data_IF_410261832030
#
_entry.id   IF_410261832030
#
_cell.length_a   1.000
_cell.length_b   1.000
_cell.length_c   1.000
_cell.angle_alpha   90.00
_cell.angle_beta   90.00
_cell.angle_gamma   90.00
#
_symmetry.space_group_name_H-M   'P 1'
#
loop_
_entity.id
_entity.type
_entity.pdbx_description
1 polymer ?
#
# COMPACT_ATOMS: atom_id res chain seq x y z
N UNK A 1 -0.75 -6.10 -6.56
CA UNK A 1 -0.47 -6.02 -5.43
C UNK A 1 -2.22 -6.22 -4.18
N UNK A 2 -1.72 -6.48 -3.15
CA UNK A 2 -3.09 -6.99 -2.47
C UNK A 2 -3.42 -6.30 -1.18
N UNK A 3 -4.16 -6.47 -0.50
CA UNK A 3 -4.55 -5.80 0.64
C UNK A 3 -5.40 -6.75 1.21
N UNK A 4 -4.86 -7.49 2.35
CA UNK A 4 -5.39 -8.65 3.17
C UNK A 4 -5.84 -8.19 4.94
N UNK A 5 -7.25 -7.74 5.21
CA UNK A 5 -7.65 -7.91 5.93
C UNK A 5 -7.94 -9.09 7.44
N UNK A 6 -6.83 -9.84 8.22
CA UNK A 6 -6.93 -10.68 9.10
C UNK A 6 -7.72 -10.03 10.16
N UNK A 7 -8.37 -9.03 10.31
CA UNK A 7 -9.40 -8.89 11.67
C UNK A 7 -10.46 -9.52 10.94
N UNK A 8 -11.44 -9.64 12.22
CA UNK A 8 -12.79 -10.13 12.13
C UNK A 8 -14.13 -8.66 11.81
N UNK A 9 -13.34 -7.17 11.46
CA UNK A 9 -14.01 -6.64 11.90
C UNK A 9 -13.98 -5.88 10.47
N UNK A 10 -14.30 -5.16 9.48
CA UNK A 10 -14.68 -4.45 8.85
C UNK A 10 -13.61 -3.40 8.71
N UNK A 11 -12.57 -3.05 7.62
CA UNK A 11 -11.36 -1.81 7.60
C UNK A 11 -11.97 -1.25 6.58
N UNK A 12 -11.67 0.37 7.02
CA UNK A 12 -11.53 1.12 5.72
C UNK A 12 -9.92 1.54 5.57
N UNK A 13 -9.63 1.28 4.62
CA UNK A 13 -8.00 1.45 4.02
C UNK A 13 -8.28 2.84 3.10
N UNK A 14 -6.62 3.93 3.48
CA UNK A 14 -7.22 4.48 2.49
C UNK A 14 -5.25 4.62 1.48
N UNK A 15 -6.05 5.17 0.53
CA UNK A 15 -4.24 4.35 -0.17
C UNK A 15 -4.11 5.54 -1.60
N UNK A 16 -3.08 6.04 -1.75
CA UNK A 16 -2.59 6.77 -2.83
C UNK A 16 -0.81 6.23 -3.29
N UNK A 17 -0.89 6.47 -4.67
CA UNK A 17 0.45 6.57 -5.35
C UNK A 17 1.33 8.13 -4.76
N UNK A 18 2.95 7.82 -4.71
CA UNK A 18 3.72 8.94 -4.86
C UNK A 18 4.72 8.70 -5.85
N UNK A 19 4.96 10.04 -6.44
CA UNK A 19 5.94 9.69 -7.76
C UNK A 19 7.06 9.72 -7.12
N UNK A 20 8.86 9.39 -7.50
CA UNK A 20 9.87 9.25 -6.98
C UNK A 20 9.87 11.02 -6.74
N UNK A 21 9.48 12.10 -7.70
CA UNK A 21 9.49 13.62 -7.30
C UNK A 21 8.76 13.57 -6.04
N UNK A 22 8.05 12.92 -5.46
CA UNK A 22 7.18 13.61 -4.54
C UNK A 22 5.92 13.91 -4.99
N UNK A 23 5.31 13.68 -6.22
CA UNK A 23 3.99 13.97 -6.53
C UNK A 23 2.78 12.91 -6.13
N UNK A 24 1.93 13.41 -5.64
CA UNK A 24 0.97 12.19 -4.98
C UNK A 24 0.06 12.75 -5.93
N UNK A 25 -0.88 11.32 -5.85
CA UNK A 25 -2.06 11.41 -6.91
C UNK A 25 -3.55 11.39 -5.99
N UNK A 26 -4.21 12.04 -6.39
CA UNK A 26 -5.60 11.69 -5.45
C UNK A 26 -6.01 10.55 -4.34
N UNK A 27 -6.32 10.84 -3.55
CA UNK A 27 -6.47 9.23 -2.02
C UNK A 27 -7.61 8.79 -2.98
N UNK A 28 -7.27 7.52 -2.54
CA UNK A 28 -8.43 6.77 -3.12
C UNK A 28 -8.65 6.14 -1.53
N UNK A 29 -9.47 5.22 -1.75
CA UNK A 29 -10.62 4.29 0.03
C UNK A 29 -11.28 3.13 -0.76
N UNK A 30 -11.21 2.47 -0.06
CA UNK A 30 -12.19 0.99 0.69
C UNK A 30 -12.27 0.58 1.19
N UNK A 31 -13.29 -0.34 1.37
CA UNK A 31 -13.58 -1.37 2.84
C UNK A 31 -13.29 -2.72 2.50
N UNK A 32 -12.44 -2.85 3.33
CA UNK A 32 -12.61 -4.18 3.54
C UNK A 32 -13.12 -5.28 4.49
N UNK A 33 -13.98 -6.18 4.38
CA UNK A 33 -14.22 -6.81 5.12
C UNK A 33 -13.67 -7.72 5.84
N UNK A 34 -14.05 -8.20 7.41
CA UNK A 34 -13.23 -9.55 8.14
C UNK A 34 -12.57 -10.58 6.78
N UNK A 35 -11.68 -10.62 7.24
CA UNK A 35 -10.81 -11.84 6.32
C UNK A 35 -10.77 -11.37 4.89
N UNK A 36 -10.98 -10.75 4.46
CA UNK A 36 -11.46 -10.13 2.78
C UNK A 36 -9.54 -10.25 2.41
N UNK A 37 -9.68 -10.70 1.27
CA UNK A 37 -8.37 -10.61 0.42
C UNK A 37 -8.44 -9.47 -1.00
N UNK A 38 -8.66 -8.07 -1.40
CA UNK A 38 -8.73 -7.52 -2.22
C UNK A 38 -7.39 -7.34 -3.21
N UNK A 39 -7.27 -7.41 -4.41
CA UNK A 39 -6.44 -7.34 -5.33
C UNK A 39 -6.57 -5.92 -5.59
N UNK A 40 -5.56 -5.18 -5.68
CA UNK A 40 -5.47 -3.69 -6.45
C UNK A 40 -4.72 -3.57 -7.92
N UNK A 41 -5.72 -2.68 -8.54
CA UNK A 41 -5.16 -2.96 -9.91
C UNK A 41 -4.40 -1.25 -9.80
N UNK A 42 -2.78 -1.46 -10.12
CA UNK A 42 -1.46 -0.39 -10.08
C UNK A 42 -1.93 0.06 -11.04
N UNK A 43 -2.28 0.00 -12.17
CA UNK A 43 -1.86 0.61 -13.14
C UNK A 43 -3.24 1.28 -13.56
N UNK A 44 -4.04 1.50 -13.22
CA UNK A 44 -5.29 1.93 -12.76
C UNK A 44 -4.85 3.29 -11.58
N UNK A 45 -4.32 3.01 -10.45
CA UNK A 45 -3.54 4.11 -9.30
C UNK A 45 -2.87 4.99 -9.97
N UNK A 46 -2.08 4.28 -10.77
CA UNK A 46 -0.63 5.04 -11.74
C UNK A 46 -1.09 6.28 -12.22
N UNK A 47 -1.94 6.25 -13.17
CA UNK A 47 -2.64 7.59 -13.96
C UNK A 47 -2.50 8.34 -13.33
N UNK A 48 -2.09 9.26 -13.87
CA UNK A 48 -1.59 10.89 -14.06
C UNK A 48 -0.06 10.97 -13.10
N UNK A 49 0.40 9.89 -13.18
CA UNK A 49 1.99 10.17 -12.95
C UNK A 49 3.18 10.29 -14.18
N UNK A 50 3.90 10.95 -13.99
CA UNK A 50 5.07 10.93 -15.02
C UNK A 50 5.17 9.22 -15.46
N UNK A 51 5.99 8.17 -16.50
CA UNK A 51 6.35 7.55 -16.56
C UNK A 51 7.53 7.09 -15.93
N UNK A 52 8.47 7.89 -15.28
CA UNK A 52 9.52 8.01 -15.21
C UNK A 52 9.41 8.03 -13.16
N UNK A 53 8.66 8.84 -13.11
CA UNK A 53 8.16 8.51 -11.71
C UNK A 53 7.11 7.78 -11.28
N UNK A 54 6.24 6.79 -12.15
CA UNK A 54 5.88 5.68 -11.74
C UNK A 54 6.58 4.58 -11.57
N UNK A 55 7.57 4.45 -12.11
CA UNK A 55 8.76 3.68 -12.19
C UNK A 55 10.01 3.29 -11.06
N UNK A 56 9.71 4.55 -10.00
CA UNK A 56 10.87 4.91 -8.74
C UNK A 56 9.81 5.17 -7.88
N UNK A 57 8.57 5.39 -7.60
CA UNK A 57 7.54 6.00 -6.58
C UNK A 57 7.44 5.05 -5.60
N UNK A 58 6.36 5.08 -4.82
CA UNK A 58 5.84 4.64 -3.81
C UNK A 58 4.24 4.26 -3.47
N UNK A 59 3.49 3.97 -2.86
CA UNK A 59 2.42 3.85 -2.50
C UNK A 59 2.46 4.09 -0.85
N UNK A 60 1.51 5.41 -0.59
CA UNK A 60 0.85 5.59 0.91
C UNK A 60 -0.27 4.67 1.19
N UNK A 61 0.24 4.25 2.15
CA UNK A 61 -1.64 3.47 2.65
C UNK A 61 -1.58 3.08 3.87
N UNK A 62 -2.71 4.15 4.49
CA UNK A 62 -3.40 4.60 5.80
C UNK A 62 -4.39 3.70 5.85
N UNK A 63 -5.14 2.78 7.42
CA UNK A 63 -6.20 2.29 7.74
C UNK A 63 -6.08 2.73 9.52
N UNK A 64 -7.04 2.65 10.05
CA UNK A 64 -7.53 2.83 11.27
C UNK A 64 -7.66 1.22 11.90
N UNK A 65 -6.72 0.79 13.13
CA UNK A 65 -6.61 -0.46 13.42
C UNK A 65 -5.33 -0.96 14.25
N UNK A 66 -5.00 -2.42 14.73
CA UNK A 66 -3.92 -2.68 15.17
C UNK A 66 -3.18 -3.32 14.42
N UNK A 67 -1.96 -2.96 14.32
CA UNK A 67 -0.95 -3.23 13.28
C UNK A 67 -1.39 -5.08 13.40
N UNK A 68 -1.04 -5.47 11.77
CA UNK A 68 -1.60 -6.77 11.29
C UNK A 68 -3.10 -6.69 11.04
N UNK A 69 -3.56 -6.00 11.29
CA UNK A 69 -5.22 -6.10 10.89
C UNK A 69 -5.29 -6.01 9.00
N UNK A 70 -3.90 -5.33 9.06
CA UNK A 70 -4.04 -5.03 7.30
C UNK A 70 -2.85 -5.34 6.67
N UNK A 71 -2.44 -6.70 6.03
CA UNK A 71 -1.62 -7.49 5.86
C UNK A 71 -1.45 -6.30 4.26
N UNK A 72 -0.17 -6.22 3.39
CA UNK A 72 -0.14 -5.64 2.39
C UNK A 72 0.80 -6.46 1.45
N UNK A 73 0.53 -6.83 0.59
CA UNK A 73 1.28 -7.62 -0.37
C UNK A 73 1.76 -7.50 -2.30
N UNK A 74 2.71 -7.76 -1.98
CA UNK A 74 3.27 -6.71 -3.63
C UNK A 74 4.70 -7.52 -4.06
N UNK A 75 4.88 -7.66 -5.56
CA UNK A 75 6.07 -7.32 -5.99
C UNK A 75 6.59 -5.96 -6.89
N UNK A 76 7.94 -6.20 -6.70
CA UNK A 76 8.77 -4.77 -7.39
C UNK A 76 9.09 -5.94 -8.61
N UNK A 77 9.10 -5.19 -9.87
CA UNK A 77 9.85 -5.80 -11.01
C UNK A 77 10.44 -4.70 -10.71
N UNK A 78 11.59 -5.16 -11.61
CA UNK A 78 13.07 -4.49 -12.07
C UNK A 78 12.85 -4.92 -13.62
N UNK A 79 12.62 -4.18 -14.50
CA UNK A 79 12.39 -4.58 -15.88
C UNK A 79 13.84 -4.46 -16.53
N UNK A 80 14.64 -3.51 -15.95
CA UNK A 80 16.10 -3.93 -16.43
C UNK A 80 16.95 -5.68 -16.41
N UNK A 81 16.73 -5.96 -15.61
CA UNK A 81 17.11 -6.99 -15.00
C UNK A 81 15.91 -8.22 -15.17
N UNK A 82 15.07 -8.10 -15.14
CA UNK A 82 13.89 -9.39 -15.82
C UNK A 82 13.66 -9.70 -13.66
N UNK A 83 14.02 -9.35 -12.90
CA UNK A 83 13.81 -9.58 -11.45
C UNK A 83 12.79 -9.51 -10.97
N UNK A 84 11.90 -9.73 -10.22
CA UNK A 84 10.80 -9.53 -9.47
C UNK A 84 11.48 -9.72 -7.55
N UNK A 85 11.30 -8.79 -6.85
CA UNK A 85 11.09 -9.00 -5.59
C UNK A 85 10.18 -8.99 -5.06
N UNK A 86 9.73 -9.90 -3.83
CA UNK A 86 9.13 -9.32 -2.86
C UNK A 86 9.16 -8.20 -2.27
N UNK A 87 7.98 -7.20 -1.77
CA UNK A 87 7.84 -5.82 -1.05
C UNK A 87 7.69 -6.17 0.27
N UNK A 88 9.56 -6.09 0.80
CA UNK A 88 9.65 -5.89 2.09
C UNK A 88 8.82 -5.23 3.32
N UNK A 89 7.73 -5.74 3.60
CA UNK A 89 7.28 -4.82 4.48
C UNK A 89 7.41 -4.67 6.08
N UNK A 90 8.23 -3.53 6.39
CA UNK A 90 9.06 -3.39 7.41
C UNK A 90 7.91 -3.15 8.35
N UNK A 91 7.25 -3.42 9.61
CA UNK A 91 6.53 -3.31 10.37
C UNK A 91 7.14 -2.35 11.82
N UNK A 92 6.76 -1.30 11.50
CA UNK A 92 7.05 0.06 12.51
C UNK A 92 6.34 0.19 13.89
N UNK A 93 7.11 0.01 14.59
CA UNK A 93 6.76 0.32 16.38
C UNK A 93 5.72 -0.68 16.49
N UNK A 94 5.93 -2.07 17.76
CA UNK A 94 5.36 -2.21 18.19
C UNK A 94 4.36 -2.42 19.64
N UNK A 95 4.51 -0.87 19.88
CA UNK A 95 4.47 -0.55 21.13
C UNK A 95 2.87 0.28 21.45
N UNK A 96 2.29 0.21 20.37
CA UNK A 96 0.43 0.88 20.47
C UNK A 96 -0.42 0.33 20.30
N UNK A 97 -1.04 0.02 20.86
CA UNK A 97 -2.58 -0.40 20.49
C UNK A 97 -3.70 0.47 20.06
N UNK A 98 -3.54 1.76 19.66
CA UNK A 98 -4.51 2.62 19.35
C UNK A 98 -4.61 2.67 18.36
N UNK A 99 -5.82 2.79 17.32
CA UNK A 99 -6.07 3.81 16.25
C UNK A 99 -4.73 4.33 15.63
N UNK A 100 -3.70 3.91 14.66
CA UNK A 100 -2.71 4.50 14.17
C UNK A 100 -2.70 4.81 13.05
N UNK A 101 -2.92 6.19 12.06
CA UNK A 101 -2.34 6.38 10.79
C UNK A 101 -1.05 5.78 10.14
N UNK A 102 -1.02 4.14 9.70
CA UNK A 102 0.34 3.48 9.25
C UNK A 102 0.14 4.21 7.75
N UNK A 103 1.90 4.64 7.10
CA UNK A 103 2.38 4.98 6.35
C UNK A 103 3.37 4.03 5.64
N UNK A 104 3.00 3.32 4.66
CA UNK A 104 3.95 2.48 3.92
C UNK A 104 4.51 3.04 3.21
N UNK A 105 5.97 2.92 2.60
CA UNK A 105 6.47 3.15 1.58
C UNK A 105 6.59 4.23 1.03
N UNK A 106 7.75 5.23 1.15
CA UNK A 106 7.63 6.46 0.43
C UNK A 106 9.21 6.13 0.12
N UNK A 107 10.07 7.01 -1.34
CA UNK A 107 11.09 7.16 -1.33
C UNK A 107 11.17 8.61 -1.41
#
# INVERSE_FOLDING_TARGET
MSFANTSDQPKDVTFRAVGSGGTMLPQQSLTLGGHVTQMLDLDALLVGLPTQEAAAGGLRIQFIGKMGDVIVTGWLKNEREGFSANIPFLMHDTGNNGPIAITYASV
#
